data_IF_878007747379
#
_entry.id   IF_878007747379
#
_cell.length_a   1.000
_cell.length_b   1.000
_cell.length_c   1.000
_cell.angle_alpha   90.00
_cell.angle_beta   90.00
_cell.angle_gamma   90.00
#
_symmetry.space_group_name_H-M   'P 1'
#
loop_
_entity.id
_entity.type
_entity.pdbx_description
1 polymer ?
#
# COMPACT_ATOMS: atom_id res chain seq x y z
N UNK A 1 -57.81 -23.13 44.32
CA UNK A 1 -59.14 -23.40 44.14
C UNK A 1 -59.48 -22.88 42.79
N UNK A 2 -59.51 -22.40 41.49
CA UNK A 2 -59.42 -23.50 40.42
C UNK A 2 -60.54 -23.01 39.76
N UNK A 3 -60.93 -22.79 38.72
CA UNK A 3 -60.09 -22.47 37.55
C UNK A 3 -61.41 -21.42 36.39
N UNK A 4 -60.34 -20.53 35.94
CA UNK A 4 -60.19 -21.00 34.29
C UNK A 4 -61.59 -21.29 33.24
N UNK A 5 -62.01 -21.69 32.85
CA UNK A 5 -61.92 -20.55 31.07
C UNK A 5 -62.80 -20.08 30.85
N UNK A 6 -62.44 -18.75 30.11
CA UNK A 6 -63.50 -18.94 28.73
C UNK A 6 -62.64 -17.97 27.42
N UNK A 7 -62.07 -18.66 26.48
CA UNK A 7 -61.63 -18.24 24.64
C UNK A 7 -61.96 -16.96 24.21
N UNK A 8 -60.71 -16.51 23.56
CA UNK A 8 -60.57 -15.84 22.75
C UNK A 8 -59.78 -16.20 21.09
N UNK A 9 -61.04 -16.34 20.37
CA UNK A 9 -60.76 -16.03 19.15
C UNK A 9 -60.07 -15.01 18.35
N UNK A 10 -58.95 -14.49 17.75
CA UNK A 10 -58.84 -13.82 16.70
C UNK A 10 -57.93 -14.74 15.45
N UNK A 11 -58.27 -14.77 13.98
CA UNK A 11 -57.95 -15.08 12.52
C UNK A 11 -58.44 -13.81 12.56
N UNK A 12 -56.55 -13.22 11.88
CA UNK A 12 -56.78 -12.61 10.75
C UNK A 12 -56.23 -12.53 9.43
N UNK A 13 -56.52 -12.44 8.52
CA UNK A 13 -56.03 -12.72 6.99
C UNK A 13 -54.59 -11.99 6.82
N UNK A 14 -53.79 -12.77 5.63
CA UNK A 14 -53.25 -11.91 5.16
C UNK A 14 -53.80 -10.73 3.98
N UNK A 15 -53.77 -9.47 3.68
CA UNK A 15 -53.86 -9.12 2.34
C UNK A 15 -52.21 -8.12 1.94
N UNK A 16 -51.79 -8.84 1.04
CA UNK A 16 -51.18 -7.82 0.07
C UNK A 16 -51.78 -6.56 -0.65
N UNK A 17 -50.80 -5.81 -0.72
CA UNK A 17 -51.49 -4.78 -1.70
C UNK A 17 -50.76 -3.77 -1.73
N UNK A 18 -50.35 -3.59 -3.28
CA UNK A 18 -49.08 -2.92 -3.88
C UNK A 18 -49.72 -1.56 -3.93
N UNK A 19 -48.80 -0.60 -3.50
CA UNK A 19 -49.14 0.70 -4.33
C UNK A 19 -47.95 1.24 -4.65
N UNK A 20 -47.36 1.75 -6.06
CA UNK A 20 -46.62 2.39 -6.62
C UNK A 20 -46.57 3.71 -6.10
N UNK A 21 -45.22 4.48 -5.59
CA UNK A 21 -44.33 5.48 -5.18
C UNK A 21 -43.98 5.66 -6.89
N UNK A 22 -43.89 6.40 -7.49
CA UNK A 22 -43.30 7.27 -8.42
C UNK A 22 -42.09 7.75 -7.55
N UNK A 23 -41.05 7.12 -8.14
CA UNK A 23 -39.24 7.17 -7.86
C UNK A 23 -39.81 8.84 -8.97
N UNK A 24 -39.73 9.62 -8.87
CA UNK A 24 -39.24 10.74 -8.73
C UNK A 24 -37.51 10.59 -9.29
N UNK A 25 -36.96 11.08 -10.31
CA UNK A 25 -35.25 10.64 -10.59
C UNK A 25 -34.75 11.42 -9.88
N UNK A 26 -33.96 10.83 -8.83
CA UNK A 26 -32.73 11.68 -8.41
C UNK A 26 -31.37 11.56 -9.38
N UNK A 27 -31.92 12.65 -10.01
CA UNK A 27 -30.84 12.88 -11.22
C UNK A 27 -29.39 12.84 -10.37
N UNK A 28 -28.73 11.89 -10.23
CA UNK A 28 -27.02 12.02 -9.53
C UNK A 28 -26.75 12.59 -10.33
N UNK A 29 -25.89 13.61 -9.68
CA UNK A 29 -25.58 14.56 -10.37
C UNK A 29 -24.30 14.29 -10.61
N UNK A 30 -23.54 14.17 -11.34
CA UNK A 30 -22.50 13.47 -11.50
C UNK A 30 -21.15 14.87 -10.80
N UNK A 31 -20.56 14.63 -9.69
CA UNK A 31 -19.37 15.53 -9.10
C UNK A 31 -18.73 15.98 -10.16
N UNK A 32 -18.33 17.14 -10.38
CA UNK A 32 -16.84 17.86 -11.56
C UNK A 32 -15.47 17.02 -11.26
N UNK A 33 -15.44 16.39 -9.86
CA UNK A 33 -14.36 15.75 -9.43
C UNK A 33 -14.19 14.63 -9.97
N UNK A 34 -14.95 14.09 -11.22
CA UNK A 34 -14.10 12.75 -11.41
C UNK A 34 -13.53 12.55 -12.75
N UNK A 35 -13.88 14.26 -13.60
CA UNK A 35 -13.24 13.76 -14.77
C UNK A 35 -11.60 14.26 -14.25
N UNK A 36 -11.22 14.90 -13.40
CA UNK A 36 -9.69 15.40 -13.25
C UNK A 36 -9.22 14.11 -12.29
N UNK A 37 -9.67 12.91 -12.24
CA UNK A 37 -9.46 11.86 -11.43
C UNK A 37 -8.91 10.86 -12.69
N UNK A 38 -10.02 11.19 -13.96
CA UNK A 38 -9.46 9.92 -14.84
C UNK A 38 -8.36 10.35 -15.68
N UNK A 39 -8.22 11.83 -15.79
CA UNK A 39 -6.79 12.43 -16.25
C UNK A 39 -5.29 11.75 -15.27
N UNK A 40 -5.88 11.73 -14.30
CA UNK A 40 -4.52 10.86 -13.79
C UNK A 40 -4.21 9.32 -14.33
N UNK A 41 -5.26 9.04 -14.57
CA UNK A 41 -5.16 7.34 -14.39
C UNK A 41 -4.61 6.65 -15.68
N UNK A 42 -4.39 6.18 -16.35
CA UNK A 42 -4.20 5.15 -17.22
C UNK A 42 -5.45 3.97 -17.45
N UNK A 43 -5.82 4.45 -18.89
CA UNK A 43 -6.40 3.35 -18.81
C UNK A 43 -5.97 1.83 -18.94
N UNK A 44 -6.48 0.50 -19.11
CA UNK A 44 -6.16 -0.72 -19.11
C UNK A 44 -5.39 -1.38 -20.22
N UNK A 45 -5.72 -0.31 -21.20
CA UNK A 45 -4.82 -0.94 -23.01
C UNK A 45 -4.50 0.12 -22.93
N UNK A 46 -4.47 1.31 -22.06
CA UNK A 46 -2.81 2.56 -22.61
C UNK A 46 -1.82 2.09 -22.09
N UNK A 47 -1.17 2.41 -23.01
CA UNK A 47 0.44 2.19 -23.19
C UNK A 47 1.07 2.91 -22.39
N UNK A 48 2.01 2.84 -21.66
CA UNK A 48 2.75 4.12 -20.78
C UNK A 48 3.73 4.56 -21.99
N UNK A 49 3.78 6.13 -21.84
CA UNK A 49 5.18 6.87 -22.05
C UNK A 49 6.30 6.14 -21.59
N UNK A 50 6.60 5.83 -20.41
CA UNK A 50 7.83 5.47 -19.39
C UNK A 50 7.79 4.14 -18.76
N UNK A 51 9.15 3.83 -18.86
CA UNK A 51 9.24 2.41 -18.49
C UNK A 51 8.63 1.49 -17.33
N UNK A 52 9.09 2.79 -16.15
CA UNK A 52 8.12 2.69 -14.92
C UNK A 52 7.20 3.82 -14.44
N UNK A 53 6.33 3.32 -13.95
CA UNK A 53 5.05 3.64 -13.40
C UNK A 53 4.58 3.39 -11.88
N UNK A 54 4.35 4.86 -11.50
CA UNK A 54 3.53 4.62 -9.99
C UNK A 54 2.66 3.62 -10.38
N UNK A 55 2.06 3.11 -9.41
CA UNK A 55 1.11 1.49 -9.30
C UNK A 55 0.67 1.65 -7.51
N UNK A 56 -0.77 1.49 -7.66
CA UNK A 56 -1.07 0.58 -6.48
C UNK A 56 -0.96 -0.57 -7.07
N UNK A 57 -0.42 -1.63 -6.49
CA UNK A 57 -0.62 -3.28 -6.51
C UNK A 57 -0.44 -4.39 -5.42
N UNK A 58 -0.92 -5.65 -5.24
CA UNK A 58 -1.06 -6.21 -4.12
C UNK A 58 -0.23 -7.98 -4.62
N UNK A 59 0.07 -8.96 -3.82
CA UNK A 59 0.68 -9.74 -4.34
C UNK A 59 -0.61 -10.63 -4.57
N UNK A 60 -0.46 -11.50 -5.43
CA UNK A 60 -1.36 -12.95 -6.00
C UNK A 60 -2.35 -13.47 -4.61
N UNK A 61 -3.66 -13.75 -4.87
CA UNK A 61 -4.17 -14.17 -4.08
C UNK A 61 -5.55 -15.04 -4.56
N UNK A 62 -5.46 -16.77 -4.97
CA UNK A 62 -6.07 -17.71 -5.22
C UNK A 62 -7.59 -16.86 -4.93
N UNK A 63 -7.89 -16.77 -3.76
CA UNK A 63 -9.11 -16.55 -3.40
C UNK A 63 -9.96 -15.08 -4.25
N UNK A 64 -8.82 -14.20 -4.83
CA UNK A 64 -9.49 -12.86 -5.20
C UNK A 64 -9.16 -12.91 -6.42
N UNK A 65 -7.83 -13.74 -7.40
CA UNK A 65 -7.06 -13.64 -8.85
C UNK A 65 -8.04 -14.94 -9.14
N UNK A 66 -9.09 -16.27 -8.64
CA UNK A 66 -8.63 -17.42 -9.30
C UNK A 66 -7.36 -18.19 -9.07
N UNK A 67 -8.08 -19.65 -9.29
CA UNK A 67 -6.62 -20.45 -8.93
C UNK A 67 -5.61 -20.46 -10.76
N UNK A 68 -4.69 -20.45 -10.34
CA UNK A 68 -3.40 -21.37 -11.04
C UNK A 68 -2.41 -21.74 -11.23
N UNK A 69 -1.70 -22.07 -11.95
CA UNK A 69 -1.23 -23.39 -11.45
C UNK A 69 0.44 -22.58 -12.38
N UNK A 70 0.41 -21.87 -12.49
CA UNK A 70 1.45 -20.59 -13.06
C UNK A 70 2.05 -20.28 -11.73
N UNK A 71 3.56 -20.86 -10.62
CA UNK A 71 4.13 -20.67 -9.90
C UNK A 71 4.96 -18.84 -10.07
N UNK A 72 4.88 -18.65 -11.16
CA UNK A 72 5.23 -17.06 -11.71
C UNK A 72 4.56 -16.09 -11.45
N UNK A 73 3.50 -16.16 -11.50
CA UNK A 73 2.15 -15.78 -11.13
C UNK A 73 1.71 -15.76 -9.65
N UNK A 74 1.67 -16.96 -9.05
CA UNK A 74 1.25 -16.71 -7.56
C UNK A 74 2.41 -16.32 -6.79
N UNK A 75 3.75 -15.71 -7.36
CA UNK A 75 4.74 -15.14 -6.63
C UNK A 75 5.09 -13.56 -6.84
N UNK A 76 4.24 -13.06 -8.00
CA UNK A 76 4.19 -11.69 -8.51
C UNK A 76 3.25 -10.94 -7.62
N UNK A 77 3.22 -9.72 -8.12
CA UNK A 77 2.30 -8.63 -7.59
C UNK A 77 1.64 -8.01 -8.82
N UNK A 78 0.35 -8.10 -8.41
CA UNK A 78 -0.65 -7.49 -9.35
C UNK A 78 -1.43 -6.51 -9.32
N UNK A 79 -1.47 -5.16 -10.44
CA UNK A 79 -1.76 -3.62 -10.75
C UNK A 79 -2.88 -3.89 -10.70
N UNK A 80 -3.28 -3.01 -9.32
CA UNK A 80 -4.63 -2.73 -8.90
C UNK A 80 -5.04 -1.11 -9.75
N UNK A 81 -4.19 -0.56 -9.78
CA UNK A 81 -3.96 0.83 -11.00
C UNK A 81 -2.63 1.86 -10.58
N UNK A 82 -2.86 2.02 -11.97
CA UNK A 82 -1.47 2.40 -12.66
C UNK A 82 -1.90 4.30 -13.15
N UNK A 83 -0.52 4.89 -12.17
CA UNK A 83 -0.70 6.61 -12.64
C UNK A 83 -0.10 7.02 -13.38
N UNK A 84 -0.44 8.18 -14.33
CA UNK A 84 0.56 9.05 -15.44
C UNK A 84 1.24 9.98 -14.59
N UNK A 85 1.19 10.22 -13.70
CA UNK A 85 1.85 11.25 -12.83
C UNK A 85 1.58 11.27 -11.40
N UNK A 86 2.11 11.84 -10.53
CA UNK A 86 2.31 11.83 -9.10
C UNK A 86 1.44 12.96 -8.53
N UNK A 87 0.25 12.23 -8.31
CA UNK A 87 -0.88 13.15 -8.29
C UNK A 87 -1.39 12.31 -6.69
N UNK A 88 -0.78 12.96 -5.80
CA UNK A 88 -0.30 12.35 -4.09
C UNK A 88 -2.29 12.77 -3.18
N UNK A 89 -2.64 13.51 -3.52
CA UNK A 89 -4.16 13.06 -3.10
C UNK A 89 -5.17 11.87 -3.25
N UNK A 90 -4.82 11.92 -4.69
CA UNK A 90 -5.51 10.93 -5.06
C UNK A 90 -5.16 9.61 -4.96
N UNK A 91 -3.49 9.21 -5.17
CA UNK A 91 -3.06 8.15 -5.01
C UNK A 91 -3.33 7.74 -3.28
N UNK A 92 -3.29 8.63 -2.42
CA UNK A 92 -3.81 8.49 -0.89
C UNK A 92 -5.33 7.79 -0.75
N UNK A 93 -6.15 8.49 -1.62
CA UNK A 93 -7.30 8.93 -1.42
C UNK A 93 -7.69 7.10 -1.93
N UNK A 94 -7.31 6.54 -3.12
CA UNK A 94 -7.00 5.31 -3.81
C UNK A 94 -6.31 4.26 -3.16
N UNK A 95 -5.22 4.21 -2.20
CA UNK A 95 -4.52 3.41 -1.57
C UNK A 95 -5.67 3.27 0.13
N UNK A 96 -5.57 4.91 0.31
CA UNK A 96 -7.00 4.04 1.81
C UNK A 96 -8.19 3.37 1.39
N UNK A 97 -8.85 3.93 0.18
CA UNK A 97 -9.86 2.95 -0.14
C UNK A 97 -9.47 1.21 -0.45
N UNK A 98 -8.67 0.79 -0.95
CA UNK A 98 -8.18 -0.22 -1.03
C UNK A 98 -7.95 -0.72 0.02
N UNK A 99 -7.01 -0.05 0.92
CA UNK A 99 -6.76 -1.07 2.38
C UNK A 99 -7.82 -1.10 2.94
N UNK A 100 -9.22 0.02 3.33
CA UNK A 100 -10.34 -0.53 3.66
C UNK A 100 -11.10 -1.39 3.43
N UNK A 101 -11.17 -2.10 1.80
CA UNK A 101 -11.88 -2.72 1.36
C UNK A 101 -10.96 -4.23 1.83
N UNK A 102 -9.56 -4.23 1.14
CA UNK A 102 -8.72 -5.43 1.82
C UNK A 102 -8.98 -5.61 3.33
N UNK A 103 -9.32 -4.40 4.56
CA UNK A 103 -9.24 -4.97 5.55
C UNK A 103 -10.32 -5.61 5.79
N UNK A 104 -11.83 -5.61 5.28
CA UNK A 104 -12.87 -6.27 5.22
C UNK A 104 -12.54 -7.70 4.98
N UNK A 105 -11.93 -7.45 3.68
CA UNK A 105 -11.87 -8.97 3.19
C UNK A 105 -11.24 -10.07 4.30
N UNK A 106 -9.94 -9.32 4.90
CA UNK A 106 -8.73 -9.62 5.33
C UNK A 106 -9.32 -10.71 6.41
N UNK A 107 -10.13 -10.20 7.79
CA UNK A 107 -10.78 -10.89 8.31
C UNK A 107 -11.15 -12.29 8.54
N UNK A 108 -11.76 -12.48 7.16
CA UNK A 108 -12.07 -13.57 6.69
C UNK A 108 -11.29 -14.27 5.72
N UNK A 109 -10.27 -13.79 5.32
CA UNK A 109 -9.04 -14.49 5.14
C UNK A 109 -7.98 -15.18 5.45
N UNK A 110 -7.33 -14.14 6.75
CA UNK A 110 -6.37 -14.35 7.65
C UNK A 110 -7.35 -15.87 8.62
N UNK A 111 -8.50 -16.65 8.47
CA UNK A 111 -9.24 -17.34 9.25
C UNK A 111 -8.78 -18.49 8.28
N UNK A 112 -8.43 -18.45 6.89
CA UNK A 112 -8.46 -19.62 5.96
C UNK A 112 -7.00 -19.73 5.66
N UNK A 113 -6.34 -18.82 5.18
CA UNK A 113 -4.98 -19.14 4.55
C UNK A 113 -4.12 -19.12 5.89
N UNK A 114 -3.56 -20.76 6.28
CA UNK A 114 -2.94 -21.35 7.02
C UNK A 114 -1.34 -20.81 6.28
N UNK A 115 -1.00 -20.42 5.25
CA UNK A 115 0.59 -20.49 4.61
C UNK A 115 0.21 -20.30 2.92
N UNK A 116 1.01 -19.15 2.34
CA UNK A 116 1.57 -19.06 0.70
C UNK A 116 2.88 -19.68 0.65
N UNK A 117 2.14 -20.35 -0.83
CA UNK A 117 3.27 -21.81 -1.38
C UNK A 117 4.99 -20.82 -1.49
N UNK A 118 5.30 -19.74 -1.45
CA UNK A 118 6.29 -19.35 -2.07
C UNK A 118 6.70 -18.11 -1.30
N UNK A 119 5.81 -17.47 -0.86
CA UNK A 119 6.43 -16.18 -0.14
C UNK A 119 5.83 -16.40 1.60
N UNK A 120 6.65 -16.64 2.12
CA UNK A 120 7.27 -17.39 3.82
C UNK A 120 6.52 -16.41 4.82
N UNK A 121 6.64 -14.92 4.24
CA UNK A 121 6.39 -13.56 4.92
C UNK A 121 5.04 -13.28 4.64
N UNK A 122 4.06 -13.97 3.84
CA UNK A 122 2.76 -13.42 3.15
C UNK A 122 1.76 -12.58 4.29
N UNK A 123 1.59 -13.65 5.40
CA UNK A 123 0.44 -13.15 5.90
C UNK A 123 0.93 -11.60 7.13
N UNK A 124 2.10 -11.70 7.33
CA UNK A 124 2.58 -10.17 7.87
C UNK A 124 3.15 -9.27 6.53
N UNK A 125 2.57 -9.27 5.86
CA UNK A 125 2.52 -8.32 4.47
C UNK A 125 1.42 -8.17 4.24
N UNK A 126 0.28 -8.90 4.08
CA UNK A 126 -1.17 -8.24 3.96
C UNK A 126 -1.60 -7.76 4.91
N UNK A 127 -1.11 -8.49 6.12
CA UNK A 127 -1.69 -7.92 7.27
C UNK A 127 -1.28 -6.63 8.04
N UNK A 128 -0.43 -5.69 6.94
CA UNK A 128 -0.40 -4.45 7.37
C UNK A 128 -1.25 -3.67 7.04
N UNK A 129 -1.12 -2.31 7.92
CA UNK A 129 -2.59 -1.42 7.84
C UNK A 129 -2.35 -0.34 6.67
N UNK A 130 -1.12 -0.15 6.43
CA UNK A 130 -0.62 0.09 4.93
C UNK A 130 -0.08 -0.88 3.85
N UNK A 131 -0.59 -1.83 3.25
CA UNK A 131 -0.23 -2.61 2.26
C UNK A 131 -0.12 -2.33 1.27
N UNK A 132 -1.44 -1.65 0.71
CA UNK A 132 -1.69 -1.09 -0.46
C UNK A 132 -1.32 -0.09 -0.48
N UNK A 133 -0.06 0.00 -1.25
CA UNK A 133 0.36 2.21 -0.99
C UNK A 133 1.41 2.45 -2.55
N UNK A 134 1.48 3.73 -2.56
CA UNK A 134 2.18 3.62 -4.15
C UNK A 134 3.56 3.63 -4.27
N UNK A 135 3.78 2.29 -5.36
CA UNK A 135 5.06 1.72 -5.79
C UNK A 135 5.29 2.20 -6.71
N UNK A 136 6.79 2.07 -7.14
CA UNK A 136 7.27 2.21 -8.62
C UNK A 136 7.50 0.75 -9.23
N UNK A 137 6.95 0.53 -10.00
CA UNK A 137 7.00 -0.75 -10.73
C UNK A 137 7.34 -0.83 -12.60
N UNK A 138 8.00 -2.02 -12.59
CA UNK A 138 7.61 -2.24 -14.28
C UNK A 138 6.25 -3.00 -14.03
N UNK A 139 5.86 -2.45 -15.26
CA UNK A 139 4.20 -2.84 -15.52
C UNK A 139 4.45 -4.24 -16.85
N UNK A 140 3.79 -5.42 -16.91
CA UNK A 140 3.88 -6.73 -17.80
C UNK A 140 2.53 -6.75 -17.97
N UNK A 141 2.15 -7.27 -18.77
CA UNK A 141 1.08 -7.84 -19.68
C UNK A 141 0.99 -8.96 -19.86
N UNK A 142 0.19 -10.07 -19.14
CA UNK A 142 0.33 -11.10 -19.90
C UNK A 142 -0.69 -11.26 -20.68
N UNK A 143 -0.53 -12.55 -21.90
CA UNK A 143 -1.87 -12.99 -22.70
C UNK A 143 -3.04 -13.28 -21.95
N UNK A 144 -3.10 -13.39 -20.46
CA UNK A 144 -4.50 -13.88 -20.15
C UNK A 144 -5.04 -12.21 -20.18
N UNK A 145 -4.79 -11.53 -20.08
CA UNK A 145 -5.26 -10.06 -20.05
C UNK A 145 -4.49 -9.20 -18.39
N UNK A 146 -4.36 -9.91 -17.55
CA UNK A 146 -4.01 -9.76 -16.11
C UNK A 146 -2.63 -9.22 -16.49
N UNK A 147 -2.60 -7.73 -15.38
CA UNK A 147 -1.15 -6.85 -15.06
C UNK A 147 -0.52 -7.18 -14.26
N UNK A 148 0.45 -8.15 -14.53
CA UNK A 148 1.75 -8.34 -13.23
C UNK A 148 2.54 -7.03 -12.79
N UNK A 149 3.65 -6.94 -12.08
CA UNK A 149 4.58 -5.74 -11.92
C UNK A 149 5.55 -6.20 -11.25
N UNK A 150 6.78 -5.24 -11.91
CA UNK A 150 8.08 -5.67 -10.74
C UNK A 150 8.06 -4.46 -10.28
N UNK A 151 8.23 -4.90 -8.45
CA UNK A 151 8.85 -3.41 -7.70
C UNK A 151 10.28 -3.03 -8.05
N UNK A 152 9.83 -1.93 -8.19
CA UNK A 152 11.50 -1.29 -8.98
C UNK A 152 12.00 -0.15 -7.12
N UNK A 153 11.52 0.11 -6.58
CA UNK A 153 11.61 0.59 -5.06
C UNK A 153 12.56 -0.22 -4.30
N UNK A 154 12.64 -1.30 -4.17
CA UNK A 154 13.49 -2.22 -2.94
C UNK A 154 14.55 -1.48 -3.20
N UNK A 155 15.66 -0.76 -4.36
CA UNK A 155 16.72 -0.47 -4.57
C UNK A 155 16.83 1.08 -3.55
N UNK A 156 15.76 1.78 -4.29
CA UNK A 156 15.55 3.22 -3.76
C UNK A 156 15.28 3.11 -2.23
N UNK A 157 14.83 1.93 -1.64
CA UNK A 157 14.48 2.06 -0.42
C UNK A 157 16.04 1.50 0.25
N UNK A 158 16.58 0.99 0.02
CA UNK A 158 18.05 0.61 0.16
C UNK A 158 19.19 1.84 0.08
N UNK A 159 18.98 2.27 -0.89
CA UNK A 159 19.85 3.96 -0.75
C UNK A 159 19.53 4.95 -0.02
N UNK A 160 18.00 5.01 0.48
CA UNK A 160 17.26 5.90 1.09
C UNK A 160 17.87 5.34 2.37
N UNK A 161 18.05 4.06 3.04
CA UNK A 161 18.44 3.73 4.22
C UNK A 161 20.17 3.92 4.74
N UNK A 162 20.82 3.81 3.55
CA UNK A 162 22.06 3.81 3.57
C UNK A 162 22.34 5.10 3.88
N UNK A 163 21.56 6.32 3.12
CA UNK A 163 21.61 7.52 3.28
C UNK A 163 21.06 8.05 4.39
N UNK A 164 20.17 7.89 4.64
CA UNK A 164 19.52 7.80 6.59
C UNK A 164 20.81 7.67 7.87
N UNK A 165 20.89 6.53 7.66
CA UNK A 165 22.24 6.07 8.44
C UNK A 165 23.30 6.79 8.53
N UNK A 166 24.16 7.27 7.15
CA UNK A 166 25.07 8.26 6.99
C UNK A 166 24.58 9.81 7.35
N UNK A 167 23.62 10.23 7.51
CA UNK A 167 23.50 11.48 7.70
C UNK A 167 22.83 11.92 8.99
N UNK A 168 22.86 10.21 9.60
CA UNK A 168 22.55 10.50 11.34
C UNK A 168 23.71 10.30 11.80
N UNK A 169 24.65 9.55 11.28
CA UNK A 169 26.12 9.94 12.04
C UNK A 169 26.80 11.18 11.46
N UNK A 170 26.45 12.00 10.66
CA UNK A 170 27.30 12.93 10.30
C UNK A 170 26.66 14.10 11.86
N UNK A 171 24.96 14.03 11.74
CA UNK A 171 24.29 14.63 12.83
C UNK A 171 25.17 14.76 14.15
N UNK A 172 25.14 12.99 14.27
CA UNK A 172 26.11 13.24 15.91
C UNK A 172 27.54 13.56 15.79
N UNK A 173 28.16 13.35 14.74
CA UNK A 173 29.65 14.19 14.81
C UNK A 173 29.70 15.61 14.97
N UNK A 174 28.47 16.33 14.26
CA UNK A 174 28.47 17.79 14.22
C UNK A 174 27.82 18.34 15.70
N UNK A 175 27.15 17.56 16.68
CA UNK A 175 27.18 17.55 17.70
C UNK A 175 28.35 17.61 18.29
N UNK A 176 28.99 16.27 18.65
CA UNK A 176 30.15 16.40 19.23
C UNK A 176 30.95 17.38 19.32
N UNK A 177 30.80 18.06 17.90
CA UNK A 177 31.71 18.74 17.18
C UNK A 177 31.77 20.63 17.92
N UNK A 178 30.02 20.52 18.27
CA UNK A 178 29.53 21.76 18.70
C UNK A 178 30.02 22.12 20.23
N UNK A 179 30.80 20.56 20.91
CA UNK A 179 30.60 20.72 22.49
C UNK A 179 31.73 21.33 23.01
N UNK A 180 31.40 21.78 24.06
CA UNK A 180 33.20 23.41 24.51
C UNK A 180 34.06 22.26 24.08
N UNK A 181 34.29 21.01 24.97
CA UNK A 181 35.50 20.12 25.18
C UNK A 181 35.93 19.82 23.49
N UNK A 182 35.37 19.69 22.71
CA UNK A 182 35.33 19.39 21.52
C UNK A 182 36.37 20.60 20.48
N UNK A 183 35.61 21.97 21.16
CA UNK A 183 36.27 23.25 20.48
C UNK A 183 37.85 23.76 20.98
N UNK A 184 37.67 23.42 22.45
CA UNK A 184 39.04 23.90 22.90
C UNK A 184 39.94 22.78 22.53
N UNK A 185 39.78 21.78 22.47
CA UNK A 185 40.57 20.57 22.02
C UNK A 185 40.78 20.90 20.73
N UNK A 186 40.25 21.23 19.72
CA UNK A 186 40.54 21.85 18.15
C UNK A 186 41.51 23.42 18.56
N UNK A 187 41.10 24.00 19.35
CA UNK A 187 41.81 25.31 19.30
C UNK A 187 43.23 25.26 19.54
N UNK A 188 43.09 24.23 20.97
CA UNK A 188 44.98 23.77 21.05
C UNK A 188 45.68 22.88 20.17
N UNK A 189 44.74 22.20 20.18
CA UNK A 189 45.62 21.31 18.99
C UNK A 189 45.48 21.04 17.63
N UNK A 190 44.49 22.12 16.87
CA UNK A 190 44.22 22.34 15.45
C UNK A 190 43.60 21.21 14.96
N UNK A 191 42.90 19.93 15.71
CA UNK A 191 42.28 18.82 15.02
C UNK A 191 40.92 18.78 16.06
N UNK A 192 40.04 18.15 15.37
CA UNK A 192 38.61 17.50 15.89
C UNK A 192 39.56 16.31 16.88
N UNK A 193 38.65 15.93 18.35
CA UNK A 193 38.93 14.67 18.85
C UNK A 193 38.71 13.70 18.18
N UNK A 194 39.34 12.07 18.73
CA UNK A 194 39.05 11.20 18.02
C UNK A 194 37.75 10.49 17.46
N UNK A 195 37.02 10.84 18.84
CA UNK A 195 35.71 10.00 18.29
C UNK A 195 34.28 11.22 17.80
N UNK A 196 35.35 12.38 16.98
CA UNK A 196 34.69 12.98 15.94
C UNK A 196 35.84 13.63 14.94
N UNK A 197 36.75 12.47 14.48
CA UNK A 197 37.44 13.41 13.78
C UNK A 197 37.12 13.49 12.42
N UNK A 198 36.55 11.92 12.25
CA UNK A 198 36.14 11.36 10.46
C UNK A 198 35.03 11.94 10.21
N UNK A 199 34.54 12.40 9.23
CA UNK A 199 33.45 12.81 8.92
C UNK A 199 32.88 11.84 7.49
N UNK A 200 31.68 10.80 7.62
CA UNK A 200 31.90 9.92 6.98
C UNK A 200 31.27 10.54 5.37
N UNK A 201 31.55 9.72 4.52
CA UNK A 201 31.67 10.46 2.68
C UNK A 201 30.08 9.56 2.33
N UNK A 202 30.12 9.53 1.37
CA UNK A 202 29.21 9.01 0.36
C UNK A 202 29.70 7.92 -0.29
N UNK A 203 30.99 8.13 -0.49
CA UNK A 203 31.85 6.72 -0.97
C UNK A 203 32.34 5.37 0.01
N UNK A 204 31.36 4.39 -0.75
CA UNK A 204 31.38 3.10 0.11
C UNK A 204 30.37 3.42 0.91
N UNK A 205 29.06 4.35 0.82
CA UNK A 205 27.79 3.65 1.55
C UNK A 205 27.26 2.85 1.15
N UNK A 206 27.31 2.02 -0.15
CA UNK A 206 26.49 0.34 -0.52
C UNK A 206 27.58 -0.38 -0.77
N UNK A 207 29.22 -0.14 -0.12
CA UNK A 207 30.21 -1.46 -0.18
C UNK A 207 29.75 -2.56 0.50
N UNK A 208 28.39 -2.24 1.45
CA UNK A 208 28.35 -3.53 2.09
C UNK A 208 27.36 -4.34 1.48
N UNK A 209 26.23 -4.10 0.05
CA UNK A 209 25.38 -4.81 -0.57
C UNK A 209 26.50 -5.71 -1.84
N UNK A 210 28.04 -5.22 -2.09
CA UNK A 210 28.95 -5.81 -3.20
C UNK A 210 28.97 -7.17 -2.67
N UNK A 211 28.71 -7.95 -1.79
CA UNK A 211 29.18 -9.20 -1.01
C UNK A 211 28.40 -10.13 -2.01
#
# INVERSE_FOLDING_TARGET
MDNIETENNYETDSDTDSSYTDNESVINEYDSDDEDRLNVLYDPEEISSTQFNIVLCELYNEDLHGTTNNINIQSSYFVIRRYKYLEYSILNMDSTFYNNEYINARNILIQTIRSHPIIKNYLNIISRQNYIKPEIAKCIYLNTGECICILKTFWIRLIQRAWKKMYNNRKSIIQKRCLFKSLVYRETTGKWPANCIQMPTLKGMLSYLSK
#
